data_IF_297801987513
#
_entry.id   IF_297801987513
#
_cell.length_a   1.000
_cell.length_b   1.000
_cell.length_c   1.000
_cell.angle_alpha   90.00
_cell.angle_beta   90.00
_cell.angle_gamma   90.00
#
_symmetry.space_group_name_H-M   'P 1'
#
loop_
_entity.id
_entity.type
_entity.pdbx_description
1 polymer ?
#
# COMPACT_ATOMS: atom_id res chain seq x y z
N UNK A 1 7.95 -2.35 14.18
CA UNK A 1 7.22 -2.11 13.20
C UNK A 1 7.79 -0.61 12.54
N UNK A 2 7.96 -0.56 11.14
CA UNK A 2 8.95 0.93 10.51
C UNK A 2 8.04 1.73 10.88
N UNK A 3 8.69 2.82 11.26
CA UNK A 3 7.70 4.57 11.28
C UNK A 3 8.19 5.29 10.05
N UNK A 4 6.90 5.78 9.82
CA UNK A 4 6.71 6.81 9.19
C UNK A 4 8.07 7.16 8.39
N UNK A 5 9.05 8.00 9.16
CA UNK A 5 10.20 8.53 8.62
C UNK A 5 11.55 7.89 8.68
N UNK A 6 11.19 6.39 8.56
CA UNK A 6 12.19 5.12 8.32
C UNK A 6 12.23 5.34 6.91
N UNK A 7 10.69 4.74 6.46
CA UNK A 7 10.30 4.26 5.11
C UNK A 7 10.80 5.95 4.33
N UNK A 8 11.00 7.10 4.83
CA UNK A 8 10.63 8.33 3.79
C UNK A 8 12.65 8.44 3.53
N UNK A 9 12.74 8.21 4.73
CA UNK A 9 14.77 8.27 5.18
C UNK A 9 15.25 7.03 3.80
N UNK A 10 14.95 6.04 3.55
CA UNK A 10 14.92 4.91 3.43
C UNK A 10 14.89 5.12 2.03
N UNK A 11 13.77 5.65 1.22
CA UNK A 11 13.58 6.09 -0.35
C UNK A 11 14.51 6.95 -0.15
N UNK A 12 14.48 8.03 0.60
CA UNK A 12 15.77 9.35 -0.15
C UNK A 12 16.95 8.82 0.00
N UNK A 13 17.19 7.85 0.52
CA UNK A 13 18.60 7.10 0.39
C UNK A 13 19.38 7.37 -0.65
N UNK A 14 18.53 6.24 -1.87
CA UNK A 14 18.22 6.30 -3.37
C UNK A 14 17.64 6.77 -4.06
N UNK A 15 16.74 7.90 -4.44
CA UNK A 15 15.95 8.84 -4.72
C UNK A 15 15.88 9.90 -3.72
N UNK A 16 16.80 10.78 -3.98
CA UNK A 16 16.71 12.21 -3.11
C UNK A 16 16.04 12.82 -3.45
N UNK A 17 15.42 13.10 -4.55
CA UNK A 17 14.37 13.80 -5.41
C UNK A 17 12.76 13.23 -5.05
N UNK A 18 12.72 12.00 -4.47
CA UNK A 18 11.17 11.31 -3.94
C UNK A 18 10.41 12.72 -3.04
N UNK A 19 9.35 12.49 -3.73
CA UNK A 19 8.23 13.11 -3.25
C UNK A 19 7.93 12.76 -1.34
N UNK A 20 8.54 13.07 -0.98
CA UNK A 20 8.29 13.03 0.78
C UNK A 20 6.95 13.09 1.15
N UNK A 21 6.33 14.69 1.08
CA UNK A 21 5.27 14.81 1.23
C UNK A 21 3.99 13.29 0.72
N UNK A 22 4.02 13.46 -0.62
CA UNK A 22 3.31 12.12 -1.24
C UNK A 22 3.28 10.28 -0.12
N UNK A 23 4.93 10.50 0.21
CA UNK A 23 5.16 8.81 1.07
C UNK A 23 4.32 9.36 2.50
N UNK A 24 4.32 10.52 3.11
CA UNK A 24 3.69 10.43 4.39
C UNK A 24 2.40 10.71 4.02
N UNK A 25 1.73 11.27 2.88
CA UNK A 25 0.30 11.00 2.79
C UNK A 25 -0.04 9.91 2.67
N UNK A 26 0.38 8.61 2.19
CA UNK A 26 -0.18 7.38 1.82
C UNK A 26 -0.02 6.18 2.90
N UNK A 27 1.27 6.99 3.59
CA UNK A 27 1.47 6.41 5.29
C UNK A 27 -0.01 6.60 6.12
N UNK A 28 0.26 8.00 6.39
CA UNK A 28 -1.04 8.17 7.39
C UNK A 28 -2.95 7.95 6.86
N UNK A 29 -2.78 7.97 5.19
CA UNK A 29 -4.02 6.78 4.75
C UNK A 29 -4.26 5.40 4.78
N UNK A 30 -3.04 5.13 4.62
CA UNK A 30 -3.60 3.48 5.31
C UNK A 30 -3.69 3.45 6.43
N UNK A 31 -2.97 3.97 7.25
CA UNK A 31 -2.83 3.72 8.89
C UNK A 31 -3.89 4.32 9.05
N UNK A 32 -4.91 5.17 9.12
CA UNK A 32 -5.98 5.55 9.26
C UNK A 32 -7.08 4.45 9.04
N UNK A 33 -6.98 3.92 7.68
CA UNK A 33 -7.79 2.73 7.06
C UNK A 33 -7.75 1.46 7.12
N UNK A 34 -6.82 1.46 7.61
CA UNK A 34 -6.58 -0.12 8.88
C UNK A 34 -6.79 0.25 10.35
N UNK A 35 -6.99 1.28 10.41
CA UNK A 35 -6.72 1.76 11.99
C UNK A 35 -7.09 1.20 13.00
N UNK A 36 -8.21 0.73 12.93
CA UNK A 36 -8.86 -0.56 14.05
C UNK A 36 -8.84 -2.02 13.49
N UNK A 37 -7.94 -2.20 12.40
CA UNK A 37 -8.59 -3.29 11.79
C UNK A 37 -7.06 -4.09 12.53
N UNK A 38 -7.36 -5.70 13.01
CA UNK A 38 -6.79 -6.55 13.52
C UNK A 38 -6.48 -7.66 12.21
N UNK A 39 -5.42 -8.25 12.19
CA UNK A 39 -4.85 -9.67 11.87
C UNK A 39 -5.77 -10.70 12.83
N UNK A 40 -5.84 -12.10 12.07
CA UNK A 40 -6.33 -13.48 12.78
C UNK A 40 -5.06 -13.35 14.14
N UNK A 41 -3.97 -13.07 13.88
CA UNK A 41 -2.89 -13.21 15.00
C UNK A 41 -3.28 -12.22 16.33
N UNK A 42 -4.30 -11.07 15.56
CA UNK A 42 -4.26 -9.84 17.05
C UNK A 42 -3.34 -8.60 16.67
N UNK A 43 -2.35 -8.91 16.31
CA UNK A 43 -1.34 -7.39 15.31
C UNK A 43 -2.52 -6.86 14.78
N UNK A 44 -2.15 -5.75 14.85
CA UNK A 44 -2.50 -3.88 13.70
C UNK A 44 -2.49 -4.25 12.29
N UNK A 45 -3.15 -4.07 11.48
CA UNK A 45 -3.39 -5.02 10.26
C UNK A 45 -2.48 -4.15 9.37
N UNK A 46 -2.25 -2.70 9.44
CA UNK A 46 -1.18 -1.57 9.24
C UNK A 46 0.29 -2.01 8.85
N UNK A 47 0.44 -3.40 9.84
CA UNK A 47 1.49 -3.91 9.96
C UNK A 47 2.28 -4.59 8.84
N UNK A 48 1.15 -5.14 7.87
CA UNK A 48 1.49 -5.69 6.47
C UNK A 48 1.87 -4.39 5.49
N UNK A 49 1.19 -3.34 4.85
CA UNK A 49 1.40 -2.86 4.16
C UNK A 49 2.71 -1.95 4.11
N UNK A 50 2.86 -2.05 5.62
CA UNK A 50 4.15 -0.62 5.81
C UNK A 50 5.01 -1.92 5.80
N UNK A 51 4.97 -3.17 6.13
CA UNK A 51 6.14 -4.12 5.75
C UNK A 51 6.59 -4.37 4.48
N UNK A 52 5.58 -4.51 3.31
CA UNK A 52 5.90 -4.79 2.02
C UNK A 52 6.03 -3.15 1.03
N UNK A 53 5.84 -2.28 1.92
CA UNK A 53 6.20 -1.07 1.40
C UNK A 53 8.24 -0.89 1.62
N UNK A 54 8.45 -1.61 3.06
CA UNK A 54 9.84 -1.33 3.35
C UNK A 54 10.39 -2.59 2.83
N UNK A 55 9.92 -4.09 1.93
CA UNK A 55 10.74 -4.36 1.09
C UNK A 55 11.07 -3.71 -0.43
N UNK A 56 9.64 -3.57 -0.83
CA UNK A 56 10.23 -2.28 -2.38
C UNK A 56 10.73 -1.25 -1.98
N UNK A 57 10.87 -0.23 -0.95
CA UNK A 57 12.03 0.17 -0.49
C UNK A 57 13.37 -0.08 -0.56
N UNK A 58 13.84 -1.42 -0.19
CA UNK A 58 15.13 -1.88 -0.48
C UNK A 58 15.04 -2.45 -1.51
N UNK A 59 14.42 -2.59 -2.40
CA UNK A 59 14.54 -3.22 -3.79
C UNK A 59 14.92 -1.93 -4.48
N UNK A 60 15.05 -0.67 -3.95
CA UNK A 60 14.62 0.78 -4.68
C UNK A 60 14.03 0.71 -5.84
N UNK A 61 13.17 0.45 -5.47
CA UNK A 61 11.74 1.01 -6.37
C UNK A 61 11.74 2.53 -6.38
N UNK A 62 10.86 2.74 -7.34
CA UNK A 62 9.92 4.35 -7.32
C UNK A 62 9.34 4.47 -6.18
N UNK A 63 8.72 5.79 -5.83
CA UNK A 63 7.96 6.30 -4.96
C UNK A 63 6.43 6.21 -5.55
N UNK A 64 5.99 5.70 -6.90
CA UNK A 64 4.84 5.47 -7.26
C UNK A 64 4.57 3.83 -6.70
N UNK A 65 5.46 3.03 -6.79
CA UNK A 65 5.36 1.76 -6.29
C UNK A 65 5.46 1.41 -4.77
N UNK A 66 6.29 2.51 -3.92
CA UNK A 66 6.05 2.41 -2.76
C UNK A 66 4.83 3.05 -2.17
N UNK A 67 4.18 4.27 -2.93
CA UNK A 67 2.93 4.85 -2.28
C UNK A 67 1.69 3.49 -2.47
N UNK A 68 2.16 2.99 -3.74
CA UNK A 68 0.67 1.59 -4.45
C UNK A 68 0.77 0.53 -3.30
N UNK A 69 2.24 0.11 -2.45
CA UNK A 69 2.53 -0.60 -1.40
C UNK A 69 1.65 -0.26 -0.29
N UNK A 70 1.77 1.15 0.17
CA UNK A 70 1.36 1.39 0.97
C UNK A 70 -0.23 1.29 1.30
N UNK A 71 -0.92 1.33 -0.09
CA UNK A 71 -2.27 1.62 -0.46
C UNK A 71 -3.29 0.42 -0.68
N UNK A 72 -2.50 -0.92 -1.51
CA UNK A 72 -2.84 -1.87 -2.23
C UNK A 72 -4.07 -2.69 -1.61
N UNK A 73 -4.21 -2.68 -0.47
CA UNK A 73 -5.36 -3.41 0.42
C UNK A 73 -6.50 -2.54 0.80
N UNK A 74 -6.16 -1.05 0.48
CA UNK A 74 -7.41 -0.16 0.95
C UNK A 74 -9.01 0.11 0.49
N UNK A 75 -9.07 -0.53 -0.65
CA UNK A 75 -10.15 -0.79 -1.03
C UNK A 75 -10.91 -1.92 -1.05
N UNK A 76 -9.62 -3.01 -0.72
CA UNK A 76 -10.54 -4.68 -0.78
C UNK A 76 -10.80 -4.57 0.69
N UNK A 77 -9.86 -4.13 2.06
CA UNK A 77 -10.42 -4.38 3.38
C UNK A 77 -10.78 -3.21 4.19
N UNK A 78 -11.14 -2.02 3.31
CA UNK A 78 -11.37 -0.78 4.46
C UNK A 78 -12.70 -0.38 3.46
N UNK A 79 -12.97 0.76 3.91
CA UNK A 79 -14.27 1.66 3.12
C UNK A 79 -13.88 2.87 2.20
N UNK A 80 -12.51 2.73 1.53
CA UNK A 80 -11.92 3.30 0.94
C UNK A 80 -12.49 3.01 -0.85
N UNK A 81 -12.42 4.33 -1.63
CA UNK A 81 -12.68 3.40 -2.48
C UNK A 81 -11.86 4.36 -4.05
N UNK A 82 -11.54 3.85 -5.36
CA UNK A 82 -11.10 3.72 -5.91
C UNK A 82 -11.03 5.50 -6.27
N UNK A 83 -11.80 6.48 -5.99
CA UNK A 83 -12.24 7.44 -6.36
C UNK A 83 -11.22 8.62 -5.45
N UNK A 84 -11.39 8.18 -4.21
CA UNK A 84 -10.90 8.50 -2.86
C UNK A 84 -9.36 8.78 -2.98
N UNK A 85 -8.67 7.38 -3.83
CA UNK A 85 -7.54 7.24 -4.30
C UNK A 85 -6.97 8.21 -5.22
N UNK A 86 -7.98 8.22 -6.41
CA UNK A 86 -7.48 9.11 -7.52
C UNK A 86 -7.43 10.59 -6.98
N UNK A 87 -8.18 11.18 -6.10
CA UNK A 87 -8.39 12.59 -5.73
C UNK A 87 -7.37 12.66 -4.73
N UNK A 88 -6.87 11.98 -3.77
CA UNK A 88 -5.53 12.47 -2.82
C UNK A 88 -4.37 11.99 -3.59
N UNK A 89 -3.88 10.62 -4.63
CA UNK A 89 -2.75 10.44 -4.61
C UNK A 89 -2.63 10.71 -6.42
N UNK A 90 -3.47 10.91 -7.21
CA UNK A 90 -3.20 11.14 -8.60
C UNK A 90 -3.82 9.77 -9.08
N UNK A 91 -4.09 9.66 -10.51
CA UNK A 91 -4.46 9.04 -11.27
C UNK A 91 -3.37 7.79 -11.75
N UNK A 92 -2.46 8.05 -11.74
CA UNK A 92 -1.31 7.11 -11.79
C UNK A 92 -1.31 5.70 -10.40
N UNK A 93 -1.29 6.14 -9.40
CA UNK A 93 -1.31 5.84 -8.24
C UNK A 93 -2.80 4.81 -8.07
N UNK A 94 -3.91 5.76 -8.53
CA UNK A 94 -5.20 4.71 -8.80
C UNK A 94 -4.96 3.74 -9.44
N UNK A 95 -4.61 3.87 -10.64
CA UNK A 95 -4.44 2.38 -12.49
C UNK A 95 -3.44 1.83 -11.32
N UNK A 96 -2.19 1.84 -10.59
CA UNK A 96 -1.47 0.76 -9.40
C UNK A 96 -2.36 0.10 -8.61
N UNK A 97 -3.11 0.77 -8.01
CA UNK A 97 -3.75 0.21 -6.57
C UNK A 97 -4.71 -0.79 -7.46
N UNK A 98 -6.23 -0.23 -7.81
CA UNK A 98 -6.74 -0.98 -8.96
C UNK A 98 -5.88 -2.11 -9.76
N UNK A 99 -5.15 -2.05 -10.13
CA UNK A 99 -4.10 -3.61 -11.07
C UNK A 99 -4.17 -4.39 -10.38
N UNK A 100 -3.42 -4.02 -8.98
CA UNK A 100 -2.99 -4.84 -7.72
C UNK A 100 -4.18 -5.57 -7.36
N UNK A 101 -5.34 -4.80 -6.81
CA UNK A 101 -6.61 -5.49 -6.19
C UNK A 101 -7.23 -6.72 -7.27
N UNK A 102 -7.07 -5.74 -8.81
CA UNK A 102 -7.88 -6.60 -9.47
C UNK A 102 -7.08 -7.84 -9.99
N UNK A 103 -5.51 -7.96 -9.94
CA UNK A 103 -4.84 -9.48 -9.92
C UNK A 103 -4.96 -10.27 -8.97
N UNK A 104 -5.11 -10.12 -7.94
CA UNK A 104 -5.51 -10.06 -6.40
C UNK A 104 -6.66 -11.46 -6.40
N UNK A 105 -7.68 -11.19 -6.85
CA UNK A 105 -9.32 -10.99 -7.04
C UNK A 105 -8.94 -12.47 -8.48
N UNK A 106 -8.13 -12.35 -8.91
CA UNK A 106 -8.09 -13.36 -10.71
C UNK A 106 -7.47 -14.06 -9.48
N UNK A 107 -6.26 -14.30 -8.57
CA UNK A 107 -5.44 -15.51 -8.36
C UNK A 107 -6.69 -16.11 -7.44
N UNK A 108 -7.39 -15.66 -6.39
CA UNK A 108 -8.89 -16.19 -5.77
C UNK A 108 -9.46 -17.18 -6.59
N UNK A 109 -9.78 -16.46 -7.36
CA UNK A 109 -11.05 -17.14 -8.62
C UNK A 109 -10.31 -18.46 -9.09
N UNK A 110 -9.20 -18.24 -9.20
CA UNK A 110 -8.20 -19.77 -10.12
C UNK A 110 -7.95 -20.89 -8.99
N UNK A 111 -7.98 -20.31 -7.59
CA UNK A 111 -7.46 -21.34 -6.55
C UNK A 111 -9.11 -21.55 -5.88
N UNK A 112 -10.20 -21.25 -5.64
CA UNK A 112 -11.42 -21.60 -5.74
C UNK A 112 -11.83 -23.10 -7.16
N UNK A 113 -11.37 -22.41 -8.44
CA UNK A 113 -11.67 -23.24 -9.52
C UNK A 113 -11.07 -24.61 -9.16
N UNK A 114 -9.91 -24.46 -8.89
CA UNK A 114 -9.03 -25.98 -8.86
C UNK A 114 -9.52 -26.94 -7.37
N UNK A 115 -10.58 -26.00 -6.57
CA UNK A 115 -11.00 -27.17 -5.65
C UNK A 115 -12.30 -27.57 -5.41
N UNK A 116 -12.68 -27.29 -6.70
CA UNK A 116 -14.43 -27.60 -7.17
C UNK A 116 -14.63 -28.97 -8.36
#
# INVERSE_FOLDING_TARGET
MMRQFELVELVKSYDPNADEALLNRAYVYSMKAHGSQLRASGDPYFSHPIQVAGLLAQMKLDTASIVTALLHDTIEDTVATLDDIERQFGSEIARLVDGVTKLSRIELQSDQTKQA
#
